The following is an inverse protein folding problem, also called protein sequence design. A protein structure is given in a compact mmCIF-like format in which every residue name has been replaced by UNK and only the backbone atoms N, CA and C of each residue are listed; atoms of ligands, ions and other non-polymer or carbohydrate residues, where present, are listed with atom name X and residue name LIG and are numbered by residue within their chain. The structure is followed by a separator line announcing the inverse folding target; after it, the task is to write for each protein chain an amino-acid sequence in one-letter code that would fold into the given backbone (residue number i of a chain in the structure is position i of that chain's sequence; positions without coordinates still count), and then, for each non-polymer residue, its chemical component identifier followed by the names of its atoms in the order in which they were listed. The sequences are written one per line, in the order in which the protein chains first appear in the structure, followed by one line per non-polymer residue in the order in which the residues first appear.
data_IF_396440749272
#
_entry.id   IF_396440749272
#
_cell.length_a   1.000
_cell.length_b   1.000
_cell.length_c   1.000
_cell.angle_alpha   90.00
_cell.angle_beta   90.00
_cell.angle_gamma   90.00
#
_symmetry.space_group_name_H-M   'P 1'
#
loop_
_entity.id
_entity.type
_entity.pdbx_description
1 polymer ?
#
# COMPACT_ATOMS: atom_id res chain seq x y z
N UNK A 1 3.49 -40.95 -21.64
CA UNK A 1 3.75 -40.08 -22.07
C UNK A 1 3.45 -39.01 -20.69
N UNK A 2 4.49 -38.13 -20.17
CA UNK A 2 4.09 -37.30 -18.98
C UNK A 2 3.56 -36.10 -18.99
N UNK A 3 4.02 -35.36 -20.77
CA UNK A 3 4.36 -34.03 -20.92
C UNK A 3 3.33 -32.80 -20.41
N UNK A 4 1.84 -33.59 -20.10
CA UNK A 4 0.64 -32.28 -19.78
C UNK A 4 0.77 -32.64 -18.45
N UNK A 5 1.23 -33.33 -17.28
CA UNK A 5 0.82 -32.91 -15.74
C UNK A 5 2.11 -31.66 -15.47
N UNK A 6 3.33 -31.34 -16.16
CA UNK A 6 4.19 -30.72 -15.85
C UNK A 6 3.52 -28.87 -16.76
N UNK A 7 2.86 -29.36 -17.18
CA UNK A 7 2.42 -27.39 -18.19
C UNK A 7 1.04 -27.47 -17.07
N UNK A 8 0.26 -28.21 -16.91
CA UNK A 8 -0.72 -28.00 -15.70
C UNK A 8 -0.24 -27.16 -14.82
N UNK A 9 0.80 -28.37 -14.04
CA UNK A 9 1.29 -27.62 -13.04
C UNK A 9 2.05 -26.48 -12.95
N UNK A 10 2.81 -26.12 -14.04
CA UNK A 10 3.60 -25.03 -14.48
C UNK A 10 2.18 -23.37 -14.29
N UNK A 11 1.28 -23.88 -15.36
CA UNK A 11 -0.12 -23.02 -15.58
C UNK A 11 -0.51 -22.03 -14.11
N UNK A 12 -0.73 -23.16 -13.19
CA UNK A 12 -1.32 -23.42 -11.88
C UNK A 12 -0.26 -22.02 -11.16
N UNK A 13 1.17 -22.82 -11.11
CA UNK A 13 2.14 -21.64 -10.77
C UNK A 13 1.96 -20.22 -11.03
N UNK A 14 1.65 -20.26 -12.43
CA UNK A 14 1.90 -18.88 -13.12
C UNK A 14 0.49 -18.58 -12.34
N UNK A 15 -0.31 -18.85 -12.44
CA UNK A 15 -1.67 -18.18 -12.04
C UNK A 15 -1.69 -17.84 -10.47
N UNK A 16 -0.95 -18.68 -9.73
CA UNK A 16 -0.47 -18.62 -8.27
C UNK A 16 0.12 -17.36 -8.16
N UNK A 17 1.02 -16.82 -8.94
CA UNK A 17 2.07 -15.71 -9.06
C UNK A 17 1.41 -14.50 -9.35
N UNK A 18 0.48 -14.66 -10.37
CA UNK A 18 -0.68 -13.43 -10.84
C UNK A 18 -1.68 -13.24 -9.87
N UNK A 19 -1.79 -13.81 -8.82
CA UNK A 19 -2.49 -13.43 -7.54
C UNK A 19 -2.40 -13.01 -6.70
N UNK A 20 -1.43 -12.51 -6.33
CA UNK A 20 -0.85 -11.34 -5.59
C UNK A 20 -0.52 -10.14 -6.15
N UNK A 21 -1.43 -9.50 -7.08
CA UNK A 21 -0.61 -8.19 -7.44
C UNK A 21 -2.08 -7.16 -6.86
N UNK A 22 -2.96 -7.31 -5.87
CA UNK A 22 -4.25 -6.61 -5.67
C UNK A 22 -3.37 -5.78 -4.44
N UNK A 23 -3.77 -4.36 -4.53
CA UNK A 23 -3.07 -3.42 -2.68
C UNK A 23 -4.18 -3.14 -2.40
N UNK A 24 -4.46 -3.46 -1.26
CA UNK A 24 -5.71 -2.92 0.41
C UNK A 24 -5.30 -1.10 0.42
N UNK A 25 -6.16 -0.29 0.14
CA UNK A 25 -6.33 0.94 0.37
C UNK A 25 -7.33 1.34 1.86
N UNK A 26 -6.79 1.27 2.97
CA UNK A 26 -7.43 1.51 4.28
C UNK A 26 -7.75 2.74 4.71
N UNK A 27 -8.70 3.33 5.03
CA UNK A 27 -8.84 5.14 5.85
C UNK A 27 -9.63 4.57 6.79
N UNK A 28 -9.17 5.79 8.09
CA UNK A 28 -9.97 5.75 9.33
C UNK A 28 -10.98 6.77 9.06
N UNK A 29 -11.18 7.18 8.01
CA UNK A 29 -12.33 8.15 8.08
C UNK A 29 -12.58 8.74 6.41
N UNK A 30 -13.99 8.97 5.96
CA UNK A 30 -13.75 9.43 4.77
C UNK A 30 -13.24 10.77 4.32
N UNK A 31 -13.00 11.86 5.15
CA UNK A 31 -12.00 12.93 5.33
C UNK A 31 -10.46 12.93 4.88
N UNK A 32 -10.18 11.62 5.21
CA UNK A 32 -9.03 10.80 4.70
C UNK A 32 -8.80 10.85 3.22
N UNK A 33 -10.00 10.55 2.69
CA UNK A 33 -10.13 10.35 0.99
C UNK A 33 -9.33 11.76 0.31
N UNK A 34 -9.14 12.64 0.58
CA UNK A 34 -8.29 13.84 -0.38
C UNK A 34 -7.05 13.49 -0.18
N UNK A 35 -6.53 13.03 0.57
CA UNK A 35 -5.21 12.68 1.02
C UNK A 35 -4.61 10.97 -0.15
N UNK A 36 -5.49 10.27 0.60
CA UNK A 36 -5.34 8.90 0.21
C UNK A 36 -5.70 8.59 -1.34
N UNK A 37 -6.88 9.28 -2.01
CA UNK A 37 -6.91 9.66 -2.99
C UNK A 37 -5.77 9.62 -4.52
N UNK A 38 -4.66 10.54 -3.40
CA UNK A 38 -3.53 10.44 -4.47
C UNK A 38 -2.57 8.84 -4.30
N UNK A 39 -3.10 8.35 -3.70
CA UNK A 39 -2.63 6.35 -3.80
C UNK A 39 -3.47 5.81 -4.98
N UNK A 40 -4.29 6.01 -4.87
CA UNK A 40 -5.65 5.26 -6.01
C UNK A 40 -5.11 5.80 -7.26
N UNK A 41 -4.47 6.93 -7.38
CA UNK A 41 -4.22 7.97 -8.73
C UNK A 41 -3.34 6.81 -9.43
N UNK A 42 -1.65 6.45 -8.39
CA UNK A 42 -0.57 5.73 -8.46
C UNK A 42 -0.72 4.54 -9.31
N UNK A 43 -1.23 3.95 -8.35
CA UNK A 43 -1.76 2.36 -8.34
C UNK A 43 -2.91 2.21 -9.93
N UNK A 44 -3.59 3.26 -10.37
CA UNK A 44 -4.16 3.35 -11.26
C UNK A 44 -3.44 3.59 -12.38
N UNK A 45 -2.35 4.83 -12.16
CA UNK A 45 -1.45 4.94 -13.27
C UNK A 45 -0.59 3.88 -13.60
N UNK A 46 0.11 3.25 -13.05
CA UNK A 46 1.02 1.63 -13.32
C UNK A 46 -0.13 0.59 -13.13
N UNK A 47 -1.40 0.65 -13.18
CA UNK A 47 -2.01 -0.50 -13.94
C UNK A 47 -2.25 -1.31 -12.78
N UNK A 48 -2.00 -1.45 -11.62
CA UNK A 48 -1.98 -2.42 -10.37
C UNK A 48 -3.57 -2.04 -10.17
N UNK A 49 -4.26 -3.10 -9.45
CA UNK A 49 -5.43 -3.47 -9.07
C UNK A 49 -5.69 -2.86 -7.45
N UNK A 50 -6.53 -2.66 -6.96
CA UNK A 50 -6.75 -2.35 -5.26
C UNK A 50 -8.12 -2.12 -5.18
N UNK A 51 -8.07 -2.51 -3.55
CA UNK A 51 -9.58 -2.40 -3.17
C UNK A 51 -9.52 -0.96 -2.55
N UNK A 52 -10.66 -0.22 -2.06
CA UNK A 52 -10.43 0.93 -1.23
C UNK A 52 -11.55 0.59 0.35
N UNK A 53 -11.60 1.05 1.33
CA UNK A 53 -12.15 0.51 2.71
C UNK A 53 -11.69 1.75 3.33
N UNK A 54 -13.25 2.00 4.05
CA UNK A 54 -13.08 3.21 4.84
C UNK A 54 -13.14 2.49 6.03
N UNK A 55 -12.46 2.11 7.25
CA UNK A 55 -12.52 1.42 8.17
C UNK A 55 -11.64 1.90 9.61
N UNK A 56 -12.18 2.23 10.49
CA UNK A 56 -11.32 2.78 11.91
C UNK A 56 -11.01 1.84 12.69
N UNK A 57 -9.86 1.78 13.21
CA UNK A 57 -9.66 1.01 13.99
C UNK A 57 -10.01 1.31 15.48
N UNK A 58 -10.30 2.31 15.74
CA UNK A 58 -11.48 2.94 17.05
C UNK A 58 -12.48 2.50 16.96
N UNK A 59 -13.32 2.54 15.57
CA UNK A 59 -14.60 2.68 15.61
C UNK A 59 -15.59 1.69 15.13
N UNK A 60 -14.91 0.59 14.32
CA UNK A 60 -15.30 -0.52 13.39
C UNK A 60 -13.96 -1.71 13.47
N UNK A 61 -13.31 -2.28 14.62
CA UNK A 61 -12.58 -2.68 15.02
C UNK A 61 -12.51 -4.22 14.44
N UNK A 62 -13.56 -4.59 14.87
CA UNK A 62 -14.34 -6.44 14.46
C UNK A 62 -14.00 -6.59 12.97
N UNK A 63 -14.80 -5.25 12.39
CA UNK A 63 -14.85 -5.37 10.38
C UNK A 63 -13.05 -5.38 10.20
N UNK A 64 -12.20 -4.57 10.40
CA UNK A 64 -10.91 -4.11 10.14
C UNK A 64 -10.21 -5.31 10.74
N UNK A 65 -10.21 -6.27 11.78
CA UNK A 65 -9.60 -7.44 12.09
C UNK A 65 -9.77 -8.62 11.27
N UNK A 66 -11.82 -8.81 10.89
CA UNK A 66 -11.50 -9.56 9.54
C UNK A 66 -11.31 -8.85 8.16
N UNK A 67 -11.20 -7.74 7.72
CA UNK A 67 -10.66 -7.43 6.20
C UNK A 67 -9.38 -7.44 5.95
N UNK A 68 -8.37 -7.16 7.65
CA UNK A 68 -6.68 -7.35 7.70
C UNK A 68 -6.55 -8.86 7.65
N UNK A 69 -7.39 -9.40 7.97
CA UNK A 69 -6.77 -11.28 8.52
C UNK A 69 -7.28 -12.36 7.49
N UNK A 70 -8.00 -11.93 6.22
CA UNK A 70 -7.98 -12.22 5.21
C UNK A 70 -7.64 -11.47 3.99
N UNK A 71 -7.04 -10.68 4.42
CA UNK A 71 -6.15 -10.35 2.85
C UNK A 71 -5.09 -10.78 1.93
N UNK A 72 -3.96 -11.85 2.20
CA UNK A 72 -3.14 -13.13 2.37
C UNK A 72 -4.43 -13.78 1.12
N UNK A 73 -5.36 -13.96 1.51
CA UNK A 73 -6.61 -14.87 0.86
C UNK A 73 -7.00 -14.63 -0.36
N UNK A 74 -7.41 -13.05 -0.59
CA UNK A 74 -7.86 -12.32 -1.33
C UNK A 74 -7.36 -11.60 -2.28
N UNK A 75 -5.74 -12.43 -1.94
CA UNK A 75 -4.78 -12.02 -3.54
C UNK A 75 -4.10 -10.24 -2.94
N UNK A 76 -4.08 -10.16 -1.98
CA UNK A 76 -3.84 -8.84 -1.34
C UNK A 76 -1.75 -9.07 -1.29
N UNK A 77 -0.81 -7.74 -1.81
CA UNK A 77 0.37 -8.33 -2.20
C UNK A 77 0.99 -7.08 -0.89
N UNK A 78 0.18 -5.63 -0.79
CA UNK A 78 0.49 -5.04 0.34
C UNK A 78 -0.52 -4.18 0.99
N UNK A 79 -0.55 -3.38 2.25
CA UNK A 79 -1.51 -2.53 2.58
C UNK A 79 -1.36 -0.71 2.88
N UNK A 80 -1.98 -0.24 2.20
CA UNK A 80 -1.66 1.64 2.93
C UNK A 80 -2.75 1.66 3.34
N UNK A 81 -2.08 1.97 4.52
CA UNK A 81 -3.08 2.24 6.20
C UNK A 81 -2.71 3.60 6.01
N UNK A 82 -3.62 4.56 5.89
CA UNK A 82 -3.72 6.57 6.30
C UNK A 82 -5.26 6.63 7.17
N UNK A 83 -4.11 7.24 8.21
CA UNK A 83 -4.92 8.09 9.26
C UNK A 83 -4.54 9.33 9.69
N UNK A 84 -5.35 10.05 10.48
CA UNK A 84 -4.81 11.05 11.14
C UNK A 84 -5.07 11.50 12.69
N UNK A 85 -4.49 12.29 13.66
CA UNK A 85 -4.57 12.25 14.69
C UNK A 85 -4.07 11.34 15.25
N UNK A 86 -4.62 10.36 16.66
CA UNK A 86 -4.61 9.00 16.98
C UNK A 86 -4.51 7.87 15.90
N UNK A 87 -2.79 7.67 15.28
CA UNK A 87 -3.44 7.25 13.84
C UNK A 87 -3.21 5.93 14.06
N UNK A 88 -3.51 5.47 14.51
CA UNK A 88 -3.17 3.89 15.22
C UNK A 88 -3.58 2.70 14.03
N UNK A 89 -4.17 3.22 13.29
CA UNK A 89 -4.68 2.39 12.32
C UNK A 89 -3.90 1.06 11.73
N UNK A 90 -2.40 2.21 11.16
CA UNK A 90 -1.79 0.67 10.20
C UNK A 90 -1.23 -0.07 11.05
N UNK A 91 -1.07 0.12 12.72
CA UNK A 91 -0.34 -0.87 13.53
C UNK A 91 -1.02 -2.04 13.85
N UNK A 92 -2.82 -1.52 13.87
CA UNK A 92 -3.60 -2.54 14.04
C UNK A 92 -3.43 -3.24 13.12
N UNK A 93 -3.49 -2.74 11.74
CA UNK A 93 -3.70 -3.91 10.46
C UNK A 93 -2.17 -4.77 10.42
N UNK A 94 -1.12 -4.17 10.98
CA UNK A 94 -0.05 -5.02 10.80
C UNK A 94 -0.07 -5.98 11.84
N UNK A 95 -0.63 -5.94 12.88
CA UNK A 95 -1.12 -6.84 14.00
C UNK A 95 -2.08 -8.09 13.30
N UNK A 96 -2.57 -7.46 12.14
CA UNK A 96 -3.47 -8.68 11.86
C UNK A 96 -3.30 -9.80 10.17
N UNK A 97 -1.81 -9.35 9.97
CA UNK A 97 -1.36 -9.45 8.72
C UNK A 97 0.26 -9.64 8.57
N UNK A 98 0.64 -10.88 7.88
CA UNK A 98 2.08 -10.63 7.59
C UNK A 98 2.54 -9.89 6.08
N UNK A 99 1.18 -9.31 5.55
CA UNK A 99 1.86 -8.15 4.26
C UNK A 99 2.48 -7.31 4.65
N UNK A 100 3.45 -6.24 3.58
CA UNK A 100 3.52 -5.41 4.13
C UNK A 100 2.55 -4.06 4.18
N UNK A 101 2.52 -3.27 5.37
CA UNK A 101 1.72 -2.40 5.92
C UNK A 101 2.35 -1.29 5.68
N UNK A 102 2.13 -0.54 4.37
CA UNK A 102 2.81 1.01 4.41
C UNK A 102 2.20 2.09 5.18
N UNK A 103 2.16 2.51 6.00
CA UNK A 103 1.54 3.74 6.92
C UNK A 103 1.32 5.72 6.29
N UNK A 104 0.28 6.05 6.04
CA UNK A 104 0.18 7.31 5.26
C UNK A 104 -0.20 8.22 6.68
N UNK A 105 0.47 9.25 7.22
CA UNK A 105 0.29 9.92 8.36
C UNK A 105 -0.35 10.70 7.52
N UNK A 106 -1.56 11.15 8.00
CA UNK A 106 -2.29 12.41 7.52
C UNK A 106 -2.44 13.68 8.82
N UNK A 107 -2.37 14.64 8.24
CA UNK A 107 -2.25 16.26 8.29
C UNK A 107 -3.40 16.05 9.30
N UNK A 108 -3.01 16.09 10.94
CA UNK A 108 -4.22 16.70 11.67
C UNK A 108 -4.20 18.06 11.75
N UNK A 109 -5.07 18.49 12.54
CA UNK A 109 -5.79 19.94 13.17
C UNK A 109 -4.54 20.82 14.40
N UNK A 110 -4.15 19.78 15.13
CA UNK A 110 -3.33 20.15 16.34
C UNK A 110 -2.20 20.14 16.14
N UNK A 111 -1.37 19.04 15.59
CA UNK A 111 0.02 19.06 15.58
C UNK A 111 0.70 19.15 13.85
N UNK A 112 0.04 19.50 13.20
CA UNK A 112 0.45 19.47 11.68
C UNK A 112 0.77 18.20 10.96
N UNK A 113 0.15 16.92 12.14
CA UNK A 113 0.12 15.31 11.39
C UNK A 113 1.42 14.91 12.21
N UNK A 114 2.88 15.46 12.87
CA UNK A 114 3.25 15.15 13.83
C UNK A 114 3.09 13.92 14.59
N UNK A 115 1.61 14.50 15.35
CA UNK A 115 1.24 13.44 16.50
C UNK A 115 0.88 12.04 15.12
N UNK A 116 0.46 12.19 13.77
CA UNK A 116 -0.49 11.09 12.97
C UNK A 116 1.18 9.98 12.96
N UNK A 117 2.13 11.06 12.22
CA UNK A 117 3.72 10.47 12.08
C UNK A 117 4.14 9.65 13.05
N UNK A 118 3.84 9.92 14.67
CA UNK A 118 4.72 9.23 15.65
C UNK A 118 3.80 7.94 15.94
N UNK A 119 2.75 8.25 16.34
CA UNK A 119 1.62 7.07 16.20
C UNK A 119 1.70 5.96 15.08
N UNK A 120 2.36 6.50 14.25
CA UNK A 120 2.20 5.04 12.62
C UNK A 120 4.48 4.75 12.64
N UNK A 121 4.83 5.41 13.21
CA UNK A 121 6.44 5.14 13.00
C UNK A 121 7.36 4.31 14.10
N UNK A 122 6.09 4.76 15.17
CA UNK A 122 7.39 4.22 16.79
C UNK A 122 6.32 3.02 16.92
N UNK A 123 6.77 1.85 15.91
CA UNK A 123 6.05 0.16 16.23
C UNK A 123 6.80 -0.31 17.07
N UNK A 124 6.50 -1.49 17.90
CA UNK A 124 7.06 -2.78 18.52
C UNK A 124 8.11 -3.24 17.45
N UNK A 125 9.22 -4.15 18.40
CA UNK A 125 10.06 -5.11 17.82
C UNK A 125 8.89 -6.02 16.94
N UNK A 126 8.98 -6.49 15.87
CA UNK A 126 8.50 -7.87 15.72
C UNK A 126 7.10 -7.20 14.88
N UNK A 127 6.58 -6.05 14.78
CA UNK A 127 5.39 -5.59 14.09
C UNK A 127 6.25 -4.43 13.40
N UNK A 128 6.41 -4.41 12.09
CA UNK A 128 6.80 -3.37 11.64
C UNK A 128 5.65 -2.96 10.60
N UNK A 129 5.75 -1.61 10.59
CA UNK A 129 5.03 -0.61 9.67
C UNK A 129 6.53 0.35 8.58
N UNK A 130 6.25 -0.14 7.25
CA UNK A 130 6.79 1.17 6.49
C UNK A 130 5.75 2.76 6.30
N UNK A 131 6.74 3.50 7.08
CA UNK A 131 6.09 4.86 7.44
C UNK A 131 6.38 5.84 6.01
N UNK A 132 6.09 6.80 5.67
CA UNK A 132 5.79 7.40 4.39
C UNK A 132 5.90 8.78 5.29
N UNK A 133 6.28 10.34 4.61
CA UNK A 133 5.84 11.38 5.11
C UNK A 133 4.57 11.73 5.03
N UNK A 134 4.21 12.87 5.67
CA UNK A 134 3.19 13.60 6.15
C UNK A 134 1.87 13.87 4.92
N UNK A 135 1.12 13.10 4.73
CA UNK A 135 0.04 13.55 3.36
C UNK A 135 0.62 12.83 2.18
N UNK A 136 1.88 11.80 2.51
CA UNK A 136 2.77 11.12 1.19
C UNK A 136 1.97 10.12 0.67
N UNK A 137 0.06 9.38 0.68
CA UNK A 137 -0.22 8.64 0.02
C UNK A 137 0.47 8.23 -1.60
N UNK A 138 0.88 9.19 -2.13
CA UNK A 138 1.32 8.91 -3.24
C UNK A 138 2.94 7.95 -3.25
N UNK A 139 3.61 8.75 -2.90
CA UNK A 139 5.07 7.58 -1.80
C UNK A 139 4.56 6.47 -1.72
N UNK A 140 3.11 6.47 -0.57
CA UNK A 140 2.97 5.11 -0.37
C UNK A 140 2.80 4.12 -1.44
N UNK A 141 2.29 4.38 -2.52
CA UNK A 141 1.55 3.34 -3.63
C UNK A 141 2.70 3.63 -4.22
N UNK A 142 4.00 4.19 -4.81
CA UNK A 142 5.21 3.90 -5.42
C UNK A 142 5.90 2.94 -4.32
N UNK A 143 6.17 2.98 -3.30
CA UNK A 143 6.49 1.98 -2.67
C UNK A 143 5.79 0.83 -2.83
N UNK A 144 4.48 0.31 -2.61
CA UNK A 144 3.78 -0.76 -2.74
C UNK A 144 4.31 -1.24 -4.29
N UNK A 145 4.11 -0.19 -5.80
CA UNK A 145 4.87 -0.61 -6.61
C UNK A 145 6.35 -0.86 -6.82
N UNK A 146 6.93 -0.78 -6.17
CA UNK A 146 8.54 -1.24 -5.98
C UNK A 146 8.63 -2.25 -5.19
N UNK A 147 7.86 -2.63 -4.32
CA UNK A 147 7.41 -4.13 -3.58
C UNK A 147 7.10 -4.92 -4.98
N UNK A 148 5.99 -4.90 -5.42
CA UNK A 148 5.36 -5.18 -6.75
C UNK A 148 6.81 -5.78 -7.65
N UNK A 149 7.24 -4.90 -7.91
CA UNK A 149 8.74 -4.55 -8.77
C UNK A 149 10.37 -5.77 -8.91
N UNK A 150 9.67 -6.07 -7.51
CA UNK A 150 10.50 -7.00 -7.19
C UNK A 150 10.78 -8.32 -8.03
N UNK A 151 9.96 -8.52 -8.42
CA UNK A 151 9.08 -9.65 -9.65
C UNK A 151 8.42 -9.50 -10.79
N UNK A 152 7.89 -8.18 -10.75
CA UNK A 152 7.41 -7.99 -12.04
C UNK A 152 8.10 -7.02 -13.36
N UNK A 153 8.74 -7.59 -14.12
CA UNK A 153 9.52 -6.84 -14.92
C UNK A 153 9.08 -5.18 -15.52
N UNK A 154 7.47 -5.33 -15.41
CA UNK A 154 6.68 -4.76 -16.40
C UNK A 154 6.64 -3.39 -15.60
N UNK A 155 6.44 -3.72 -14.47
CA UNK A 155 6.35 -2.64 -13.07
C UNK A 155 8.00 -2.11 -13.06
N UNK A 156 8.70 -2.84 -13.33
CA UNK A 156 9.98 -2.35 -12.88
C UNK A 156 10.85 -1.46 -13.95
N UNK A 157 9.95 -1.75 -15.52
CA UNK A 157 10.26 -0.89 -16.42
C UNK A 157 9.62 0.60 -16.48
N UNK A 158 7.81 0.65 -15.76
CA UNK A 158 7.73 1.75 -16.03
C UNK A 158 7.49 2.42 -14.71
N UNK A 159 8.16 2.23 -13.76
CA UNK A 159 8.60 2.82 -12.87
C UNK A 159 10.66 3.66 -12.72
N UNK A 160 11.38 2.89 -13.87
CA UNK A 160 12.16 3.04 -14.57
C UNK A 160 11.86 4.45 -15.31
N UNK A 161 10.97 4.16 -15.91
CA UNK A 161 10.47 5.15 -17.04
C UNK A 161 9.99 6.81 -16.19
N UNK A 162 9.01 6.05 -15.30
CA UNK A 162 8.35 7.64 -14.65
C UNK A 162 9.58 8.20 -13.90
N UNK A 163 10.84 7.47 -13.12
CA UNK A 163 11.73 8.43 -12.62
C UNK A 163 12.52 9.24 -13.89
N UNK A 164 12.83 8.37 -14.67
CA UNK A 164 13.31 9.35 -15.90
C UNK A 164 12.64 10.73 -16.28
N UNK A 165 11.16 10.29 -16.42
CA UNK A 165 10.28 11.31 -16.65
C UNK A 165 10.80 12.29 -15.44
N UNK A 166 10.71 12.27 -14.51
CA UNK A 166 10.80 13.41 -13.13
C UNK A 166 12.11 14.15 -13.57
N UNK A 167 13.32 13.26 -13.52
CA UNK A 167 14.71 13.78 -13.57
C UNK A 167 14.77 14.56 -14.93
N UNK A 168 13.97 14.05 -16.11
CA UNK A 168 13.81 15.29 -17.42
C UNK A 168 13.27 16.46 -16.52
N UNK A 169 11.60 16.59 -16.50
CA UNK A 169 11.40 17.77 -16.11
C UNK A 169 12.29 18.89 -14.96
N UNK A 170 12.98 17.97 -13.90
CA UNK A 170 13.73 18.72 -13.05
C UNK A 170 14.90 19.67 -13.83
N UNK A 171 15.24 18.60 -14.74
CA UNK A 171 16.49 18.78 -15.43
C UNK A 171 16.16 20.43 -16.70
N UNK A 172 14.96 20.25 -17.15
CA UNK A 172 14.22 20.95 -18.00
C UNK A 172 13.99 22.36 -17.06
N UNK A 173 13.86 22.56 -15.76
CA UNK A 173 13.59 23.93 -15.13
C UNK A 173 13.91 24.92 -15.26
N UNK A 174 13.66 26.11 -16.13
CA UNK A 174 14.39 27.09 -16.29
C UNK A 174 14.06 27.84 -14.36
N UNK A 175 14.74 28.75 -13.58
CA UNK A 175 14.45 29.91 -13.04
C UNK A 175 14.43 31.11 -13.44
#
# INVERSE_FOLDING_TARGET
MPYGVAADHFLELVKKIDHFMKIGVVMGSTSDWNVMSGATAILEQFGIEYEKKVLSAHRTPAELEKWASSARERGFAAIIAGAGGAAHLAGVVAAFTTLPVVAVPIKSRSLEGLDSLLSMVQMPSGIPVATVGIDGAKNAALLCAEILAVTDERLKKALDDFRAEQAAKVLSSVI
#
